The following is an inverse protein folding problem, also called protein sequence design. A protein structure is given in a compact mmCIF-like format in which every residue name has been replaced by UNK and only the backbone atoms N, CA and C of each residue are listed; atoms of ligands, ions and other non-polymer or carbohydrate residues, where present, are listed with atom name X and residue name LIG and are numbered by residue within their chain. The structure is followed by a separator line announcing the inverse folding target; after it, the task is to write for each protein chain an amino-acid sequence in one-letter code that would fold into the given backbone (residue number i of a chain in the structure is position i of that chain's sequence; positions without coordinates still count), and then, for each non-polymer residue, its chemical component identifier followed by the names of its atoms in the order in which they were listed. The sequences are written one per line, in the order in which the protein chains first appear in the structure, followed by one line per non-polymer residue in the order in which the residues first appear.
data_IF_700087072275
#
_entry.id   IF_700087072275
#
_cell.length_a   1.000
_cell.length_b   1.000
_cell.length_c   1.000
_cell.angle_alpha   90.00
_cell.angle_beta   90.00
_cell.angle_gamma   90.00
#
_symmetry.space_group_name_H-M   'P 1'
#
loop_
_entity.id
_entity.type
_entity.pdbx_description
1 polymer ?
#
# COMPACT_ATOMS: atom_id res chain seq x y z
N UNK A 1 18.52 5.95 14.19
CA UNK A 1 17.40 5.01 15.17
C UNK A 1 16.64 5.47 15.25
N UNK A 2 15.22 5.08 15.45
CA UNK A 2 13.94 5.66 15.81
C UNK A 2 13.91 5.63 16.91
N UNK A 3 13.26 6.32 18.38
CA UNK A 3 12.82 5.52 19.38
C UNK A 3 11.15 6.09 19.52
N UNK A 4 10.96 5.22 20.56
CA UNK A 4 9.44 4.94 20.88
C UNK A 4 8.59 5.98 20.83
N UNK A 5 9.64 7.34 21.02
CA UNK A 5 8.75 9.15 21.02
C UNK A 5 9.09 9.59 19.77
N UNK A 6 9.88 9.56 19.00
CA UNK A 6 9.94 9.30 17.80
C UNK A 6 8.85 8.79 17.39
N UNK A 7 8.42 7.57 17.14
CA UNK A 7 7.47 6.77 16.47
C UNK A 7 6.20 7.40 16.57
N UNK A 8 5.83 7.46 18.33
CA UNK A 8 4.16 8.06 18.45
C UNK A 8 4.33 9.34 17.93
N UNK A 9 5.35 10.40 17.72
CA UNK A 9 5.25 11.62 16.86
C UNK A 9 4.30 11.31 15.32
N UNK A 10 5.35 10.54 15.16
CA UNK A 10 4.89 10.27 13.24
C UNK A 10 3.25 9.71 13.54
N UNK A 11 3.41 8.08 13.87
CA UNK A 11 1.53 8.44 14.26
C UNK A 11 0.75 8.87 14.53
N UNK A 12 1.11 9.84 15.85
CA UNK A 12 -0.22 10.70 15.66
C UNK A 12 0.07 11.66 14.37
N UNK A 13 0.90 11.69 13.83
CA UNK A 13 0.85 12.96 12.81
C UNK A 13 -0.12 12.07 11.28
N UNK A 14 0.17 11.04 11.27
CA UNK A 14 -0.45 10.09 10.29
C UNK A 14 -2.00 10.00 9.88
N UNK A 15 -2.23 9.95 12.10
CA UNK A 15 -3.67 10.22 12.37
C UNK A 15 -4.37 11.36 11.97
N UNK A 16 -3.56 12.53 12.21
CA UNK A 16 -4.61 13.72 11.94
C UNK A 16 -4.07 13.88 10.37
N UNK A 17 -3.42 13.40 9.80
CA UNK A 17 -3.44 13.66 8.38
C UNK A 17 -4.68 12.87 7.99
N UNK A 18 -4.74 11.46 8.29
CA UNK A 18 -6.09 11.11 7.59
C UNK A 18 -7.64 11.70 8.11
N UNK A 19 -7.33 12.07 9.36
CA UNK A 19 -8.51 13.08 9.97
C UNK A 19 -8.48 14.35 8.75
N UNK A 20 -7.96 14.93 8.96
CA UNK A 20 -7.84 16.14 7.58
C UNK A 20 -8.00 15.80 6.28
N UNK A 21 -7.81 14.55 5.82
CA UNK A 21 -8.31 13.99 4.52
C UNK A 21 -9.99 13.61 4.61
N UNK A 22 -10.52 13.36 5.68
CA UNK A 22 -12.41 13.16 6.18
C UNK A 22 -12.88 14.00 5.87
N UNK A 23 -12.57 15.38 6.76
CA UNK A 23 -13.14 16.92 6.92
C UNK A 23 -12.98 16.76 5.24
N UNK A 24 -12.17 17.06 4.48
CA UNK A 24 -11.76 17.17 3.34
C UNK A 24 -12.74 16.25 1.97
N UNK A 25 -13.52 15.25 3.11
CA UNK A 25 -14.60 14.42 2.10
C UNK A 25 -13.79 12.61 1.47
N UNK A 26 -12.43 12.93 1.71
CA UNK A 26 -11.68 11.48 1.66
C UNK A 26 -12.07 10.47 2.51
N UNK A 27 -11.47 9.50 1.92
CA UNK A 27 -11.15 8.13 3.37
C UNK A 27 -10.18 8.05 4.36
N UNK A 28 -10.63 7.77 5.45
CA UNK A 28 -10.15 7.76 6.63
C UNK A 28 -8.14 7.43 6.93
N UNK A 29 -7.65 7.39 5.52
CA UNK A 29 -6.67 7.13 5.66
C UNK A 29 -5.20 7.96 5.27
N UNK A 30 -3.98 7.96 6.01
CA UNK A 30 -2.88 8.25 5.61
C UNK A 30 -1.60 7.75 5.84
N UNK A 31 -0.23 8.16 4.94
CA UNK A 31 1.13 7.85 4.88
C UNK A 31 2.27 8.89 4.82
N UNK A 32 3.08 8.35 6.07
CA UNK A 32 4.57 9.11 5.84
C UNK A 32 5.48 8.36 5.39
N UNK A 33 6.01 8.42 4.70
CA UNK A 33 7.78 8.01 4.66
C UNK A 33 8.93 9.26 5.34
N UNK A 34 9.44 8.83 6.01
CA UNK A 34 10.42 9.17 6.85
C UNK A 34 11.74 8.81 7.03
N UNK A 35 12.71 10.14 6.56
CA UNK A 35 14.71 9.63 6.49
C UNK A 35 14.86 10.54 7.38
N UNK A 36 15.89 9.55 8.31
CA UNK A 36 16.86 10.21 9.65
C UNK A 36 15.57 11.05 10.30
N UNK A 37 14.09 10.95 10.93
CA UNK A 37 13.46 11.79 11.56
C UNK A 37 12.69 12.76 11.09
N UNK A 38 13.04 12.85 9.98
CA UNK A 38 12.00 14.28 8.89
C UNK A 38 11.22 13.09 7.77
N UNK A 39 10.33 13.71 7.63
CA UNK A 39 8.97 13.25 6.96
C UNK A 39 9.38 13.80 5.50
N UNK A 40 9.75 12.91 4.82
CA UNK A 40 10.62 13.24 3.32
C UNK A 40 8.64 13.01 2.00
N UNK A 41 8.00 12.31 2.54
CA UNK A 41 6.77 12.05 1.88
C UNK A 41 5.38 12.49 2.61
N UNK A 42 4.50 12.61 2.72
CA UNK A 42 3.13 12.76 3.15
C UNK A 42 1.98 12.64 2.49
N UNK A 43 1.17 11.63 2.12
CA UNK A 43 0.38 11.20 1.23
C UNK A 43 -1.26 10.84 2.28
N UNK A 44 -2.24 10.69 1.67
CA UNK A 44 -3.28 10.60 2.07
C UNK A 44 -4.12 9.71 1.18
N UNK A 45 -5.19 8.91 1.37
CA UNK A 45 -6.23 7.94 0.36
C UNK A 45 -6.83 9.22 -0.39
N UNK A 46 -6.28 9.00 -1.57
CA UNK A 46 -7.05 9.72 -2.77
C UNK A 46 -8.36 9.05 -3.67
N UNK A 47 -8.79 8.07 -3.82
CA UNK A 47 -9.62 7.30 -3.94
C UNK A 47 -10.96 7.88 -4.50
N UNK A 48 -11.54 8.38 -3.16
CA UNK A 48 -12.76 9.24 -3.49
C UNK A 48 -12.33 10.92 -4.72
N UNK A 49 -11.36 11.26 -4.58
CA UNK A 49 -10.53 12.74 -5.06
C UNK A 49 -10.77 12.17 -6.68
N UNK A 50 -9.79 11.05 -7.05
CA UNK A 50 -9.22 10.62 -8.22
C UNK A 50 -10.78 9.86 -8.81
N UNK A 51 -11.23 8.81 -7.95
CA UNK A 51 -11.62 7.56 -8.90
C UNK A 51 -11.04 7.01 -9.20
N UNK A 52 -9.44 6.70 -8.85
CA UNK A 52 -8.75 5.67 -8.98
C UNK A 52 -8.85 4.94 -7.30
N UNK A 53 -9.43 3.58 -7.51
CA UNK A 53 -9.70 2.49 -6.62
C UNK A 53 -8.56 1.96 -6.08
N UNK A 54 -7.19 2.50 -6.54
CA UNK A 54 -6.15 2.04 -6.28
C UNK A 54 -5.15 3.04 -5.21
N UNK A 55 -5.76 4.07 -5.40
CA UNK A 55 -5.46 5.58 -4.95
C UNK A 55 -5.13 5.17 -3.59
N UNK A 56 -4.86 4.40 -2.90
CA UNK A 56 -4.35 4.54 -1.24
C UNK A 56 -3.66 5.24 -0.58
N UNK A 57 -3.25 5.68 0.02
CA UNK A 57 -2.72 6.41 0.93
C UNK A 57 -0.95 6.01 0.77
N UNK A 58 -0.71 4.07 1.06
CA UNK A 58 0.41 3.94 0.98
C UNK A 58 1.05 3.99 -0.75
N UNK A 59 0.43 3.47 -1.52
CA UNK A 59 0.77 3.54 -3.05
C UNK A 59 0.85 5.07 -3.18
N UNK A 60 -0.35 5.58 -2.91
CA UNK A 60 -0.04 7.27 -3.07
C UNK A 60 1.33 7.75 -2.74
N UNK A 61 1.63 7.53 -1.56
CA UNK A 61 3.30 8.07 -1.05
C UNK A 61 4.24 7.37 -1.61
N UNK A 62 4.13 6.06 -2.23
CA UNK A 62 5.51 5.25 -2.71
C UNK A 62 5.38 5.87 -4.30
N UNK A 63 4.08 6.46 -5.20
CA UNK A 63 4.00 6.81 -6.44
C UNK A 63 4.70 8.27 -5.91
N UNK A 64 4.34 9.23 -5.03
CA UNK A 64 5.40 10.66 -5.12
C UNK A 64 6.42 10.52 -3.92
N UNK A 65 7.29 9.03 -3.62
CA UNK A 65 8.61 9.25 -3.56
C UNK A 65 8.91 8.53 -4.95
N UNK A 66 8.62 7.88 -6.14
CA UNK A 66 9.07 7.64 -7.18
C UNK A 66 9.43 8.96 -8.17
N UNK A 67 8.37 10.01 -8.06
CA UNK A 67 8.48 11.06 -8.78
C UNK A 67 9.71 12.26 -8.24
N UNK A 68 9.82 12.03 -6.76
CA UNK A 68 11.21 12.38 -6.03
C UNK A 68 12.43 12.05 -6.66
N UNK A 69 12.48 10.94 -7.64
CA UNK A 69 13.45 9.74 -7.21
C UNK A 69 14.00 9.20 -6.25
N UNK A 70 13.10 8.90 -5.32
CA UNK A 70 12.83 7.61 -4.16
C UNK A 70 12.59 6.46 -4.80
N UNK A 71 13.27 5.84 -5.65
CA UNK A 71 13.19 4.42 -6.36
C UNK A 71 12.63 3.04 -5.83
N UNK A 72 13.32 3.26 -4.60
CA UNK A 72 13.10 2.18 -3.52
C UNK A 72 13.51 2.61 -1.75
N UNK A 73 12.66 2.30 -0.78
CA UNK A 73 12.71 3.18 0.13
C UNK A 73 13.52 2.52 1.39
N UNK A 74 14.42 1.56 0.96
CA UNK A 74 16.09 0.72 1.84
C UNK A 74 16.17 2.11 2.83
N UNK A 75 16.34 1.77 3.81
CA UNK A 75 16.57 2.89 5.54
C UNK A 75 15.38 3.96 5.42
N UNK A 76 14.37 4.03 5.17
CA UNK A 76 13.22 4.51 5.49
C UNK A 76 11.92 3.91 6.23
N UNK A 77 11.45 4.64 7.24
CA UNK A 77 10.47 4.35 8.02
C UNK A 77 9.42 4.88 7.19
N UNK A 78 8.23 3.83 7.16
CA UNK A 78 6.85 3.96 6.79
C UNK A 78 5.68 4.15 7.88
N UNK A 79 5.07 4.98 7.92
CA UNK A 79 4.12 4.68 9.34
C UNK A 79 2.64 4.97 8.31
N UNK A 80 1.85 4.45 9.41
CA UNK A 80 0.29 4.34 8.42
C UNK A 80 -0.92 4.61 9.29
N UNK A 81 -1.39 5.07 8.88
CA UNK A 81 -3.22 5.26 9.89
C UNK A 81 -3.74 3.41 10.66
N UNK A 82 -3.75 2.76 9.84
CA UNK A 82 -4.18 1.16 10.19
C UNK A 82 -3.40 0.38 9.19
N UNK A 83 -3.18 -0.99 9.50
CA UNK A 83 -2.00 -1.80 8.77
C UNK A 83 -2.52 -1.79 7.43
N UNK A 84 -1.82 -2.14 7.03
CA UNK A 84 -1.83 -1.85 5.54
C UNK A 84 -2.74 -3.77 4.48
N UNK A 85 -3.62 -3.06 3.95
CA UNK A 85 -4.37 -3.84 3.25
C UNK A 85 -3.27 -4.64 2.49
N UNK A 86 -3.83 -6.12 1.97
CA UNK A 86 -3.36 -6.78 0.84
C UNK A 86 -2.14 -6.44 -0.55
N UNK A 87 -3.08 -4.91 -1.01
CA UNK A 87 -2.71 -4.35 -2.17
C UNK A 87 -1.31 -3.78 -1.64
N UNK A 88 -1.78 -2.87 -0.78
CA UNK A 88 -0.64 -1.69 0.34
C UNK A 88 1.10 -2.57 0.83
N UNK A 89 0.39 -3.73 1.51
CA UNK A 89 1.18 -4.48 1.93
C UNK A 89 2.24 -5.29 0.86
N UNK A 90 1.48 -5.91 -0.26
CA UNK A 90 2.54 -6.20 -1.07
C UNK A 90 3.50 -5.12 -1.93
N UNK A 91 2.94 -3.63 -2.09
CA UNK A 91 3.32 -2.76 -2.85
C UNK A 91 4.67 -2.29 -1.71
N UNK A 92 4.69 -2.19 -0.24
CA UNK A 92 5.58 -1.95 0.79
C UNK A 92 6.88 -3.26 0.46
N UNK A 93 6.32 -4.13 0.42
CA UNK A 93 7.11 -5.77 -0.12
C UNK A 93 7.92 -5.21 -1.49
N UNK A 94 7.78 -4.60 -2.11
CA UNK A 94 8.29 -3.88 -3.52
C UNK A 94 8.77 -2.60 -3.09
N UNK A 95 8.59 -2.14 -2.64
CA UNK A 95 9.41 -0.76 -2.50
C UNK A 95 10.17 -0.87 -1.11
N UNK A 96 10.54 -2.19 -0.37
CA UNK A 96 11.42 -2.24 0.43
C UNK A 96 12.16 -1.26 1.66
N UNK A 97 10.84 -0.94 2.33
CA UNK A 97 11.32 0.26 3.56
C UNK A 97 12.01 -0.73 4.39
N UNK A 98 12.58 0.23 5.86
CA UNK A 98 13.35 -0.70 6.38
C UNK A 98 12.11 -0.75 8.02
N UNK A 99 11.11 -0.60 7.98
CA UNK A 99 9.87 -0.86 8.43
C UNK A 99 8.84 0.27 8.07
N UNK A 100 7.44 -0.95 8.44
CA UNK A 100 6.38 -0.26 8.71
C UNK A 100 5.53 0.07 9.97
N UNK A 101 4.78 1.20 10.43
CA UNK A 101 4.48 1.16 11.66
C UNK A 101 3.21 1.91 11.41
N UNK A 102 2.57 0.79 12.15
CA UNK A 102 0.99 1.58 11.86
C UNK A 102 0.01 1.99 13.47
N UNK A 103 -1.00 2.54 13.25
CA UNK A 103 -1.40 3.19 14.61
C UNK A 103 -2.68 2.14 14.95
N UNK A 104 -3.64 2.08 14.37
CA UNK A 104 -4.44 1.36 14.29
C UNK A 104 -4.78 -0.22 13.62
N UNK A 105 -4.92 -1.14 14.34
CA UNK A 105 -4.95 -2.57 14.21
C UNK A 105 -5.94 -2.98 12.94
N UNK A 106 -6.19 -4.36 12.00
CA UNK A 106 -7.15 -4.40 11.40
C UNK A 106 -8.69 -4.39 12.27
N UNK A 107 -8.55 -5.18 13.72
CA UNK A 107 -9.85 -5.24 14.36
C UNK A 107 -10.42 -3.70 14.79
N UNK A 108 -9.43 -3.03 15.23
CA UNK A 108 -9.38 -1.57 15.34
C UNK A 108 -10.53 -0.93 14.35
N UNK A 109 -9.41 -1.13 13.25
CA UNK A 109 -10.55 -0.42 11.97
C UNK A 109 -11.81 -1.20 11.51
N UNK A 110 -11.90 -2.29 11.75
CA UNK A 110 -13.37 -3.28 11.28
C UNK A 110 -14.26 -2.41 12.16
N UNK A 111 -13.89 -2.12 13.48
CA UNK A 111 -15.12 -1.52 14.10
C UNK A 111 -15.97 -0.37 13.98
N UNK A 112 -15.82 0.12 12.98
CA UNK A 112 -15.55 1.55 12.18
C UNK A 112 -15.42 1.81 10.85
N UNK A 113 -14.95 0.70 9.94
CA UNK A 113 -14.59 1.49 8.82
C UNK A 113 -15.07 0.20 7.71
N UNK A 114 -15.48 -0.34 6.74
CA UNK A 114 -15.84 -1.13 5.88
C UNK A 114 -15.32 -0.57 4.20
N UNK A 115 -14.48 -1.08 3.71
CA UNK A 115 -13.93 -0.31 1.95
C UNK A 115 -14.93 -0.84 1.25
N UNK A 116 -15.66 -1.39 1.45
CA UNK A 116 -17.03 -1.94 0.67
C UNK A 116 -16.56 -2.37 -1.13
N UNK A 117 -15.17 -3.16 -0.67
CA UNK A 117 -14.99 -4.08 -1.47
C UNK A 117 -15.85 -5.22 -2.01
N UNK A 118 -16.26 -5.17 -3.08
CA UNK A 118 -16.92 -6.24 -3.61
C UNK A 118 -16.84 -7.92 -3.57
N UNK A 119 -15.42 -7.96 -4.03
CA UNK A 119 -15.00 -9.30 -4.10
C UNK A 119 -14.22 -9.99 -3.24
N UNK A 120 -13.93 -9.00 -2.09
CA UNK A 120 -12.94 -9.53 -0.97
C UNK A 120 -13.04 -8.36 0.09
N UNK A 121 -13.37 -9.22 1.42
CA UNK A 121 -13.55 -8.06 2.92
C UNK A 121 -11.81 -8.11 3.32
N UNK A 122 -11.86 -7.60 4.58
CA UNK A 122 -10.67 -7.63 5.00
C UNK A 122 -10.68 -8.90 5.93
N UNK A 123 -11.33 -9.52 6.49
CA UNK A 123 -10.95 -11.11 6.89
C UNK A 123 -11.02 -12.24 5.80
N UNK A 124 -11.65 -12.26 4.40
CA UNK A 124 -11.45 -12.83 3.39
C UNK A 124 -10.15 -12.78 2.50
N UNK A 125 -9.44 -11.82 2.67
CA UNK A 125 -8.42 -11.26 1.65
C UNK A 125 -7.53 -12.19 1.10
N UNK A 126 -6.65 -12.62 2.61
CA UNK A 126 -5.49 -13.67 2.44
C UNK A 126 -6.12 -14.91 2.04
N UNK A 127 -7.52 -15.76 2.64
CA UNK A 127 -7.42 -16.84 1.94
C UNK A 127 -8.08 -16.55 0.15
N UNK A 128 -8.50 -15.60 -0.13
CA UNK A 128 -8.48 -15.63 -1.83
C UNK A 128 -7.07 -15.57 -2.35
N UNK A 129 -5.44 -15.26 -1.64
CA UNK A 129 -4.53 -15.46 -2.38
C UNK A 129 -4.43 -16.67 -2.65
N UNK A 130 -4.48 -17.53 -1.55
CA UNK A 130 -3.81 -19.03 -0.88
C UNK A 130 -5.34 -19.87 -1.91
N UNK A 131 -6.20 -19.37 -2.47
CA UNK A 131 -6.82 -20.42 -3.69
C UNK A 131 -6.24 -20.43 -4.81
N UNK A 132 -6.43 -21.37 -5.78
CA UNK A 132 -5.85 -21.95 -7.12
C UNK A 132 -6.88 -20.54 -7.60
N UNK A 133 -6.28 -20.21 -9.09
CA UNK A 133 -7.10 -19.01 -9.81
C UNK A 133 -8.61 -19.27 -10.10
N UNK A 134 -8.96 -20.72 -10.38
CA UNK A 134 -10.67 -21.12 -11.20
C UNK A 134 -11.44 -20.87 -9.56
N UNK A 135 -11.28 -20.86 -8.25
CA UNK A 135 -11.94 -21.05 -7.27
C UNK A 135 -11.70 -19.69 -6.53
N UNK A 136 -11.21 -18.61 -7.40
CA UNK A 136 -11.22 -17.05 -6.88
C UNK A 136 -12.17 -16.65 -6.84
N UNK A 137 -12.87 -15.40 -6.10
CA UNK A 137 -14.42 -14.65 -6.07
C UNK A 137 -13.95 -13.77 -7.48
N UNK A 138 -12.63 -13.57 -7.71
CA UNK A 138 -12.40 -12.59 -8.93
C UNK A 138 -12.09 -13.72 -10.23
N UNK A 139 -12.41 -13.88 -11.08
CA UNK A 139 -12.29 -14.92 -12.56
C UNK A 139 -11.19 -14.49 -13.33
N UNK A 140 -10.27 -15.75 -13.07
CA UNK A 140 -8.74 -15.51 -13.85
C UNK A 140 -9.04 -17.05 -14.43
N UNK A 141 -8.62 -16.65 -16.00
CA UNK A 141 -8.48 -17.92 -16.94
C UNK A 141 -7.73 -18.00 -17.93
N UNK A 142 -6.79 -18.99 -17.89
CA UNK A 142 -5.73 -18.81 -18.99
C UNK A 142 -5.96 -19.00 -20.34
N UNK A 143 -5.60 -18.36 -20.66
CA UNK A 143 -6.07 -18.64 -22.89
C UNK A 143 -4.85 -18.37 -23.31
N UNK A 144 -4.72 -20.05 -23.88
CA UNK A 144 -3.60 -20.37 -24.69
C UNK A 144 -3.36 -19.23 -26.24
N UNK A 145 -1.89 -18.81 -25.90
CA UNK A 145 -1.43 -18.73 -27.40
C UNK A 145 -0.42 -18.87 -27.88
N UNK A 146 0.19 -18.56 -28.87
CA UNK A 146 1.26 -18.93 -29.77
C UNK A 146 2.67 -19.13 -29.05
N UNK A 147 2.98 -17.92 -28.74
CA UNK A 147 3.86 -18.13 -27.85
C UNK A 147 3.97 -17.06 -26.62
N UNK A 148 3.55 -17.31 -25.55
CA UNK A 148 3.29 -16.67 -24.08
C UNK A 148 4.44 -16.44 -23.49
N UNK A 149 5.57 -16.97 -23.51
CA UNK A 149 7.00 -16.87 -22.81
C UNK A 149 7.71 -15.94 -23.78
N UNK A 150 7.52 -15.28 -24.93
CA UNK A 150 8.54 -14.55 -26.01
C UNK A 150 9.09 -13.10 -25.06
N UNK A 151 7.89 -12.46 -24.24
CA UNK A 151 8.26 -11.22 -23.94
C UNK A 151 9.32 -11.65 -22.53
N UNK A 152 9.33 -12.76 -21.90
CA UNK A 152 10.46 -13.16 -20.70
C UNK A 152 11.50 -13.84 -21.66
N UNK A 153 11.45 -14.23 -22.20
CA UNK A 153 12.94 -14.86 -23.14
C UNK A 153 13.76 -13.53 -23.76
N UNK A 154 12.36 -12.28 -24.26
CA UNK A 154 13.30 -11.33 -25.25
C UNK A 154 14.16 -10.66 -24.26
N UNK A 155 13.68 -9.96 -22.91
CA UNK A 155 13.56 -9.93 -21.11
C UNK A 155 15.28 -10.42 -21.02
N UNK A 156 15.32 -11.99 -20.92
CA UNK A 156 16.15 -12.71 -20.21
C UNK A 156 17.48 -11.88 -21.53
N UNK A 157 17.51 -12.39 -22.76
CA UNK A 157 18.16 -12.24 -23.54
C UNK A 157 18.74 -10.77 -23.84
N UNK A 158 17.96 -9.81 -23.62
CA UNK A 158 18.71 -8.54 -23.20
C UNK A 158 19.36 -7.99 -22.13
N UNK A 159 19.12 -8.71 -20.91
CA UNK A 159 19.74 -8.48 -19.65
C UNK A 159 20.40 -9.42 -19.21
N UNK A 160 21.21 -10.75 -19.70
CA UNK A 160 22.48 -11.39 -19.73
C UNK A 160 23.79 -10.91 -20.31
N UNK A 161 24.02 -10.63 -19.49
CA UNK A 161 25.74 -10.33 -19.53
C UNK A 161 26.36 -11.82 -19.53
#
# INVERSE_FOLDING_TARGET
MSTPETDTRFTERVVARALTNVREGGKPFACLIVRDGKVVVEAANLVTQTGDPTAHAEITAIRLAAEMGITDLAGLDVYVTAYPCPMCLGALYYAQPARVVFAATRDQESEHYEDGNRLMSLDSFYGEYTKPAHERSLPSEQVPTEDPTLPFRQWTALHSD
#
